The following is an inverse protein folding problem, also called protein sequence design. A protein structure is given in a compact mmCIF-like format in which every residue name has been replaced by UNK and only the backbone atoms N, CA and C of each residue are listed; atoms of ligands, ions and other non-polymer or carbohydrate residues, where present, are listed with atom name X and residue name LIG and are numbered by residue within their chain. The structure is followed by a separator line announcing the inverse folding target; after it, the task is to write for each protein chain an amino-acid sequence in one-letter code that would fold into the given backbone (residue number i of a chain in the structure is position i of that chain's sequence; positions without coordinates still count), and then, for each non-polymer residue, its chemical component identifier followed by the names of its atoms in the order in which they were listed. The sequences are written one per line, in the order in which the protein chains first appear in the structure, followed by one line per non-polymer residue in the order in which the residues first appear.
data_IF_948227169926
#
_entry.id   IF_948227169926
#
_cell.length_a   1.000
_cell.length_b   1.000
_cell.length_c   1.000
_cell.angle_alpha   90.00
_cell.angle_beta   90.00
_cell.angle_gamma   90.00
#
_symmetry.space_group_name_H-M   'P 1'
#
loop_
_entity.id
_entity.type
_entity.pdbx_description
1 polymer ?
#
# COMPACT_ATOMS: atom_id res chain seq x y z
N UNK A 1 -37.88 -47.77 28.02
CA UNK A 1 -37.23 -46.96 29.36
C UNK A 1 -35.85 -47.28 29.18
N UNK A 2 -35.48 -45.41 28.96
CA UNK A 2 -34.04 -45.07 28.69
C UNK A 2 -32.58 -45.97 28.79
N UNK A 3 -32.07 -45.70 27.68
CA UNK A 3 -30.71 -45.36 27.41
C UNK A 3 -29.80 -45.42 26.40
N UNK A 4 -30.54 -45.39 25.07
CA UNK A 4 -29.73 -44.98 24.01
C UNK A 4 -28.66 -43.39 23.86
N UNK A 5 -27.96 -43.25 24.89
CA UNK A 5 -27.08 -41.98 24.69
C UNK A 5 -26.47 -41.59 23.52
N UNK A 6 -27.27 -40.77 23.26
CA UNK A 6 -26.67 -40.06 21.63
C UNK A 6 -25.36 -39.46 21.91
N UNK A 7 -24.41 -40.01 21.87
CA UNK A 7 -22.98 -39.68 21.34
C UNK A 7 -22.98 -39.01 20.08
N UNK A 8 -23.76 -37.67 20.63
CA UNK A 8 -22.89 -36.60 19.72
C UNK A 8 -21.15 -36.27 20.22
N UNK A 9 -20.99 -36.88 19.27
CA UNK A 9 -19.32 -36.42 18.70
C UNK A 9 -19.55 -35.03 18.21
N UNK A 10 -19.25 -34.26 19.26
CA UNK A 10 -18.98 -33.10 18.80
C UNK A 10 -17.83 -33.05 17.56
N UNK A 11 -18.25 -33.07 16.93
CA UNK A 11 -16.91 -33.65 15.09
C UNK A 11 -16.69 -31.78 15.07
N UNK A 12 -15.79 -31.56 16.17
CA UNK A 12 -14.80 -30.38 15.79
C UNK A 12 -14.56 -30.62 14.53
N UNK A 13 -15.30 -29.70 13.61
CA UNK A 13 -14.76 -29.29 12.36
C UNK A 13 -13.20 -29.02 12.33
N UNK A 14 -12.44 -30.11 11.40
CA UNK A 14 -11.09 -30.00 11.42
C UNK A 14 -10.82 -28.56 11.04
N UNK A 15 -9.84 -28.46 12.07
CA UNK A 15 -9.40 -26.63 11.45
C UNK A 15 -8.60 -26.81 10.36
N UNK A 16 -8.89 -26.20 8.82
CA UNK A 16 -8.26 -26.18 7.99
C UNK A 16 -6.92 -25.46 8.39
N UNK A 17 -6.43 -26.09 8.08
CA UNK A 17 -4.51 -25.44 7.93
C UNK A 17 -4.23 -24.40 6.88
N UNK A 18 -5.11 -24.83 5.97
CA UNK A 18 -4.58 -23.26 5.01
C UNK A 18 -5.36 -22.46 5.18
N UNK A 19 -6.59 -22.29 5.92
CA UNK A 19 -7.61 -21.27 6.54
C UNK A 19 -6.32 -20.52 7.20
N UNK A 20 -5.72 -21.06 8.25
CA UNK A 20 -5.49 -21.05 9.32
C UNK A 20 -3.75 -19.93 8.82
N UNK A 21 -3.23 -20.86 8.09
CA UNK A 21 -2.17 -19.66 7.21
C UNK A 21 -2.60 -18.24 6.66
N UNK A 22 -3.99 -18.98 6.00
CA UNK A 22 -4.32 -17.08 5.44
C UNK A 22 -4.56 -16.09 6.46
N UNK A 23 -5.40 -16.65 7.61
CA UNK A 23 -5.64 -15.81 8.58
C UNK A 23 -4.55 -15.32 9.11
N UNK A 24 -3.10 -16.06 9.82
CA UNK A 24 -1.99 -15.41 10.15
C UNK A 24 -1.31 -14.59 9.46
N UNK A 25 -1.61 -14.70 7.99
CA UNK A 25 -1.34 -13.66 6.69
C UNK A 25 -1.65 -12.41 7.56
N UNK A 26 -3.27 -12.65 7.45
CA UNK A 26 -4.25 -11.50 7.38
C UNK A 26 -3.37 -10.37 8.59
N UNK A 27 -3.28 -10.99 9.58
CA UNK A 27 -2.83 -10.54 11.06
C UNK A 27 -1.57 -9.95 10.79
N UNK A 28 -0.86 -10.67 10.29
CA UNK A 28 0.48 -10.26 9.68
C UNK A 28 0.76 -8.91 8.97
N UNK A 29 -0.11 -8.67 8.15
CA UNK A 29 -0.39 -7.84 7.71
C UNK A 29 -0.33 -6.56 7.81
N UNK A 30 -1.89 -7.04 8.94
CA UNK A 30 -2.57 -5.78 9.67
C UNK A 30 -1.49 -5.15 10.89
N UNK A 31 -1.16 -6.05 11.56
CA UNK A 31 -0.05 -5.88 12.17
C UNK A 31 1.20 -4.89 11.95
N UNK A 32 1.96 -5.23 10.65
CA UNK A 32 2.70 -4.70 9.93
C UNK A 32 2.52 -3.05 9.28
N UNK A 33 1.20 -3.10 9.27
CA UNK A 33 0.34 -1.84 8.91
C UNK A 33 0.74 -0.55 10.39
N UNK A 34 0.79 -1.09 11.19
CA UNK A 34 0.24 -0.32 12.71
C UNK A 34 1.46 -0.29 13.27
N UNK A 35 1.83 1.48 13.32
CA UNK A 35 2.99 1.78 13.95
C UNK A 35 2.62 1.21 15.69
N UNK A 36 1.75 1.47 16.28
CA UNK A 36 1.88 1.82 17.76
C UNK A 36 2.18 0.26 18.23
N UNK A 37 1.41 -0.79 17.74
CA UNK A 37 1.77 -2.05 18.01
C UNK A 37 2.92 -2.47 17.91
N UNK A 38 3.93 -2.14 17.14
CA UNK A 38 4.75 -3.06 16.92
C UNK A 38 5.73 -2.56 17.99
N UNK A 39 5.75 -1.35 18.28
CA UNK A 39 6.87 -1.08 19.49
C UNK A 39 6.63 -1.04 20.33
N UNK A 40 4.91 -1.80 21.38
CA UNK A 40 4.69 -2.07 22.35
C UNK A 40 4.83 -3.47 22.55
N UNK A 41 6.23 -3.56 23.42
CA UNK A 41 6.90 -5.16 23.64
C UNK A 41 5.71 -6.16 23.28
N UNK A 42 4.49 -6.66 24.40
CA UNK A 42 3.21 -7.19 23.89
C UNK A 42 3.34 -7.58 22.16
N UNK A 43 2.83 -6.04 22.14
CA UNK A 43 2.42 -6.26 20.82
C UNK A 43 3.64 -6.98 19.19
N UNK A 44 4.80 -6.41 19.83
CA UNK A 44 6.09 -6.60 19.33
C UNK A 44 6.43 -8.14 19.21
N UNK A 45 6.15 -8.76 20.46
CA UNK A 45 6.44 -10.35 20.35
C UNK A 45 4.93 -11.33 20.22
N UNK A 46 4.14 -10.46 20.04
CA UNK A 46 3.02 -11.27 19.52
C UNK A 46 3.00 -11.07 18.10
N UNK A 47 3.50 -10.55 17.20
CA UNK A 47 4.04 -9.96 15.92
C UNK A 47 4.71 -11.10 15.33
N UNK A 48 6.17 -10.76 16.22
CA UNK A 48 7.32 -11.70 15.70
C UNK A 48 7.48 -13.63 16.36
N UNK A 49 5.83 -13.79 17.38
CA UNK A 49 5.34 -15.17 17.21
C UNK A 49 4.61 -15.88 15.73
N UNK A 50 3.84 -14.37 15.71
CA UNK A 50 2.48 -14.91 14.29
C UNK A 50 3.97 -15.25 13.27
N UNK A 51 4.69 -14.51 12.75
CA UNK A 51 6.30 -14.59 11.85
C UNK A 51 6.60 -15.85 12.29
N UNK A 52 6.56 -16.08 13.49
CA UNK A 52 7.69 -17.69 13.70
C UNK A 52 6.94 -18.89 13.42
N UNK A 53 4.97 -18.76 13.44
CA UNK A 53 4.16 -19.63 12.77
C UNK A 53 4.25 -19.59 11.49
N UNK A 54 4.53 -18.32 11.05
CA UNK A 54 4.99 -18.50 9.31
C UNK A 54 6.07 -19.28 8.77
N UNK A 55 7.26 -19.19 9.48
CA UNK A 55 7.95 -20.41 9.20
C UNK A 55 7.64 -22.05 8.85
N UNK A 56 6.51 -22.00 9.82
CA UNK A 56 5.67 -23.58 9.80
C UNK A 56 4.72 -23.72 8.77
N UNK A 57 4.24 -22.31 8.41
CA UNK A 57 3.14 -22.06 7.36
C UNK A 57 3.76 -22.39 5.62
N UNK A 58 5.18 -21.46 5.38
CA UNK A 58 6.10 -21.48 4.79
C UNK A 58 6.30 -23.53 4.17
N UNK A 59 7.10 -24.03 5.64
CA UNK A 59 7.28 -25.07 4.74
C UNK A 59 5.96 -26.32 4.68
N UNK A 60 4.97 -26.19 4.80
CA UNK A 60 3.74 -26.68 4.46
C UNK A 60 3.53 -26.43 3.24
N UNK A 61 3.58 -24.91 2.93
CA UNK A 61 3.16 -24.30 1.21
C UNK A 61 4.39 -25.00 0.02
N UNK A 62 5.59 -24.80 0.85
CA UNK A 62 6.95 -25.75 -0.08
C UNK A 62 6.26 -27.24 -0.40
N UNK A 63 5.20 -27.52 0.04
CA UNK A 63 5.54 -29.15 -0.03
C UNK A 63 3.80 -29.05 -0.85
N UNK A 64 3.27 -28.07 -0.88
CA UNK A 64 1.93 -28.24 -1.00
C UNK A 64 1.66 -27.68 -2.44
N UNK A 65 2.49 -26.70 -2.58
CA UNK A 65 2.37 -25.51 -3.50
C UNK A 65 2.47 -25.95 -5.23
N UNK A 66 1.71 -25.26 -6.24
CA UNK A 66 2.39 -25.31 -7.43
C UNK A 66 3.05 -25.08 -7.78
N UNK A 67 3.71 -25.70 -9.13
CA UNK A 67 5.06 -25.22 -9.96
C UNK A 67 4.97 -23.58 -10.31
N UNK A 68 3.99 -23.06 -10.69
CA UNK A 68 4.06 -21.80 -11.67
C UNK A 68 3.96 -20.40 -9.89
N UNK A 69 4.12 -21.41 -8.74
CA UNK A 69 3.70 -20.39 -7.57
C UNK A 69 5.11 -20.28 -7.29
N UNK A 70 5.89 -20.73 -7.58
CA UNK A 70 7.88 -20.99 -7.30
C UNK A 70 8.44 -19.83 -8.38
N UNK A 71 8.01 -19.71 -9.48
CA UNK A 71 8.09 -18.97 -10.42
C UNK A 71 7.78 -17.58 -9.91
N UNK A 72 6.83 -16.89 -9.19
CA UNK A 72 6.53 -15.82 -8.78
C UNK A 72 7.53 -15.44 -7.46
N UNK A 73 7.85 -16.52 -6.11
CA UNK A 73 8.94 -16.57 -5.15
C UNK A 73 10.22 -16.34 -5.90
N UNK A 74 10.93 -17.04 -6.88
CA UNK A 74 11.82 -16.80 -7.36
C UNK A 74 12.20 -14.95 -8.15
N UNK A 75 11.01 -14.78 -8.42
CA UNK A 75 10.75 -13.34 -9.36
C UNK A 75 10.99 -12.32 -7.98
N UNK A 76 10.45 -12.50 -6.56
CA UNK A 76 10.28 -11.64 -5.78
C UNK A 76 11.72 -11.69 -4.77
N UNK A 77 12.94 -12.64 -4.92
CA UNK A 77 13.84 -12.37 -4.00
C UNK A 77 14.90 -11.80 -4.05
N UNK A 78 14.85 -11.36 -5.37
CA UNK A 78 15.57 -9.85 -5.36
C UNK A 78 15.49 -8.80 -4.68
N UNK A 79 14.29 -8.23 -4.25
CA UNK A 79 13.72 -7.29 -3.61
C UNK A 79 14.24 -7.58 -2.26
N UNK A 80 15.14 -8.59 -2.04
CA UNK A 80 15.15 -8.78 -0.74
C UNK A 80 16.06 -7.97 -0.34
N UNK A 81 17.18 -7.54 -1.48
CA UNK A 81 17.90 -6.54 -1.46
C UNK A 81 17.50 -5.42 -0.66
N UNK A 82 16.41 -4.32 -0.38
CA UNK A 82 15.60 -3.61 -0.16
C UNK A 82 16.33 -3.72 1.65
N UNK A 83 16.23 -4.70 2.23
CA UNK A 83 16.03 -5.42 3.62
C UNK A 83 17.42 -5.36 4.20
N UNK A 84 18.33 -6.11 3.34
CA UNK A 84 19.78 -6.26 2.99
C UNK A 84 20.18 -4.97 4.14
N UNK A 85 21.16 -5.31 5.39
CA UNK A 85 22.08 -4.57 6.30
C UNK A 85 23.31 -4.91 6.11
N UNK A 86 23.86 -4.16 5.19
CA UNK A 86 25.14 -4.68 4.86
C UNK A 86 26.22 -4.72 6.05
N UNK A 87 26.07 -4.01 7.10
CA UNK A 87 27.08 -3.93 8.48
C UNK A 87 27.07 -5.40 9.36
N UNK A 88 25.22 -5.91 8.75
CA UNK A 88 25.05 -6.60 10.34
C UNK A 88 24.12 -8.19 9.65
N UNK A 89 24.73 -9.18 9.70
CA UNK A 89 23.92 -10.15 9.12
C UNK A 89 22.70 -10.80 9.93
N UNK A 90 23.00 -10.54 10.94
CA UNK A 90 21.84 -11.17 12.02
C UNK A 90 20.84 -10.00 11.68
N UNK A 91 21.20 -8.56 11.80
CA UNK A 91 20.02 -7.87 11.24
C UNK A 91 19.48 -8.17 9.79
N UNK A 92 20.48 -8.15 9.12
CA UNK A 92 20.01 -8.72 7.82
C UNK A 92 18.58 -9.65 7.66
N UNK A 93 18.94 -11.12 8.81
CA UNK A 93 18.10 -11.97 8.72
C UNK A 93 16.99 -11.93 9.45
N UNK A 94 16.91 -10.76 10.22
CA UNK A 94 15.54 -10.43 10.95
C UNK A 94 15.02 -9.96 10.28
N UNK A 95 15.65 -8.85 9.03
CA UNK A 95 14.62 -7.78 8.30
C UNK A 95 13.96 -9.00 7.28
N UNK A 96 14.78 -10.03 6.91
CA UNK A 96 14.36 -10.75 5.93
C UNK A 96 13.36 -11.81 6.47
N UNK A 97 13.62 -12.21 7.23
CA UNK A 97 12.53 -12.89 8.33
C UNK A 97 11.29 -12.36 8.44
N UNK A 98 11.15 -11.18 9.05
CA UNK A 98 10.14 -9.77 9.25
C UNK A 98 9.26 -9.42 8.29
N UNK A 99 9.99 -9.36 7.11
CA UNK A 99 9.75 -8.09 5.77
C UNK A 99 8.92 -8.95 4.93
N UNK A 100 10.35 -9.81 4.21
CA UNK A 100 9.97 -10.68 3.05
C UNK A 100 9.33 -12.34 3.49
N UNK A 101 9.59 -12.88 4.26
CA UNK A 101 8.95 -14.29 4.34
C UNK A 101 7.82 -14.36 4.85
N UNK A 102 6.96 -13.27 4.69
CA UNK A 102 5.30 -13.27 4.72
C UNK A 102 4.90 -13.03 3.60
N UNK A 103 5.90 -11.97 2.57
CA UNK A 103 5.32 -12.29 0.74
C UNK A 103 5.24 -13.29 -0.04
N UNK A 104 6.38 -14.10 0.93
CA UNK A 104 7.05 -15.44 0.26
C UNK A 104 5.96 -16.61 0.43
N UNK A 105 5.33 -17.01 1.46
CA UNK A 105 4.29 -17.61 1.98
C UNK A 105 2.68 -17.17 1.66
N UNK A 106 2.77 -15.71 1.37
CA UNK A 106 1.57 -15.45 0.41
C UNK A 106 1.52 -15.91 -1.26
N UNK A 107 3.00 -15.54 -2.06
CA UNK A 107 2.96 -15.89 -2.90
C UNK A 107 2.99 -17.35 -3.19
N UNK A 108 2.76 -18.20 -2.77
CA UNK A 108 2.72 -19.83 -2.43
C UNK A 108 1.29 -20.14 -2.10
N UNK A 109 0.44 -19.18 -1.68
CA UNK A 109 -1.06 -19.40 -1.62
C UNK A 109 -1.80 -19.62 -3.20
N UNK A 110 -2.76 -20.67 -3.12
CA UNK A 110 -3.63 -20.21 -4.42
C UNK A 110 -4.29 -19.22 -4.60
N UNK A 111 -4.98 -18.71 -5.70
CA UNK A 111 -5.59 -17.23 -6.09
C UNK A 111 -6.46 -17.37 -5.53
N UNK A 112 -7.60 -17.84 -5.08
CA UNK A 112 -8.82 -17.99 -3.92
C UNK A 112 -8.20 -17.40 -2.79
N UNK A 113 -7.43 -18.12 -2.27
CA UNK A 113 -6.57 -18.20 -0.67
C UNK A 113 -6.04 -16.49 -0.94
N UNK A 114 -5.50 -16.36 -1.66
CA UNK A 114 -4.81 -15.08 -2.09
C UNK A 114 -5.75 -13.60 -1.83
N UNK A 115 -6.72 -13.93 -2.54
CA UNK A 115 -7.89 -13.15 -2.58
C UNK A 115 -8.77 -13.17 -1.42
N UNK A 116 -9.07 -14.04 -0.86
CA UNK A 116 -9.40 -14.29 0.41
C UNK A 116 -8.68 -13.17 1.57
N UNK A 117 -7.25 -13.66 1.73
CA UNK A 117 -6.15 -12.43 2.47
C UNK A 117 -6.00 -11.04 2.30
N UNK A 118 -6.26 -10.54 0.77
CA UNK A 118 -6.33 -9.50 0.46
C UNK A 118 -7.68 -9.20 0.93
N UNK A 119 -8.45 -9.71 0.62
CA UNK A 119 -10.30 -9.21 1.26
C UNK A 119 -10.44 -8.77 2.28
N UNK A 120 -10.18 -10.10 3.18
CA UNK A 120 -10.10 -10.26 4.94
C UNK A 120 -9.24 -9.32 5.35
N UNK A 121 -8.19 -8.72 4.68
CA UNK A 121 -7.55 -6.92 5.29
C UNK A 121 -7.95 -5.84 5.24
N UNK A 122 -8.26 -6.02 4.07
CA UNK A 122 -8.94 -4.66 3.22
C UNK A 122 -10.45 -4.52 4.27
N UNK A 123 -11.22 -5.45 5.17
CA UNK A 123 -12.77 -5.69 5.78
C UNK A 123 -12.57 -5.44 6.92
N UNK A 124 -10.69 -5.38 7.77
CA UNK A 124 -10.46 -5.19 9.01
C UNK A 124 -9.97 -3.58 8.76
N UNK A 125 -9.42 -3.11 7.97
CA UNK A 125 -8.49 -2.04 7.71
C UNK A 125 -10.50 -1.12 7.82
N UNK A 126 -10.98 -1.26 7.30
CA UNK A 126 -12.21 -0.92 7.06
C UNK A 126 -13.51 -0.68 8.24
N UNK A 127 -13.34 -1.56 8.90
CA UNK A 127 -13.65 -1.57 10.20
C UNK A 127 -13.18 -0.70 11.42
N UNK A 128 -12.34 -0.50 11.56
CA UNK A 128 -11.26 0.18 12.03
C UNK A 128 -11.75 1.94 11.92
N UNK A 129 -11.68 2.21 10.06
CA UNK A 129 -12.30 3.69 9.94
C UNK A 129 -13.23 4.00 10.68
N UNK A 130 -14.07 3.25 11.09
CA UNK A 130 -15.51 3.68 11.60
C UNK A 130 -15.14 4.16 12.69
N UNK A 131 -14.73 3.55 13.80
CA UNK A 131 -14.44 4.28 15.51
C UNK A 131 -13.54 5.00 15.12
N UNK A 132 -12.52 4.84 13.99
CA UNK A 132 -11.63 6.74 13.97
C UNK A 132 -11.84 7.67 13.34
N UNK A 133 -13.19 7.78 12.37
CA UNK A 133 -13.91 8.83 11.81
C UNK A 133 -14.68 9.39 12.73
N UNK A 134 -15.35 8.31 14.00
CA UNK A 134 -16.27 8.96 15.02
C UNK A 134 -15.32 9.97 15.83
N UNK A 135 -13.93 9.16 16.51
CA UNK A 135 -12.85 9.97 17.06
C UNK A 135 -12.64 11.11 16.16
N UNK A 136 -12.08 11.09 15.21
CA UNK A 136 -11.74 11.98 14.29
C UNK A 136 -12.54 13.26 14.40
N UNK A 137 -14.24 12.99 14.12
CA UNK A 137 -14.91 14.34 14.28
C UNK A 137 -15.05 14.69 15.33
N UNK A 138 -14.69 14.21 16.67
CA UNK A 138 -14.87 14.51 18.10
C UNK A 138 -13.78 15.33 18.69
N UNK A 139 -12.72 15.26 18.21
CA UNK A 139 -11.56 15.78 18.85
C UNK A 139 -11.36 16.97 17.57
N UNK A 140 -12.23 17.18 16.29
CA UNK A 140 -12.44 18.62 16.05
C UNK A 140 -13.44 19.64 16.76
N UNK A 141 -14.12 18.59 17.18
CA UNK A 141 -15.27 19.85 18.12
C UNK A 141 -14.86 20.07 19.28
N UNK A 142 -14.06 19.02 20.20
CA UNK A 142 -14.05 19.13 21.29
C UNK A 142 -12.76 18.77 22.06
N UNK A 143 -11.81 18.70 22.52
CA UNK A 143 -10.58 18.15 23.33
C UNK A 143 -11.20 17.27 24.16
N UNK A 144 -10.65 16.24 23.56
CA UNK A 144 -10.64 14.80 24.27
C UNK A 144 -9.15 14.64 24.99
N UNK A 145 -9.23 13.91 26.35
CA UNK A 145 -7.78 13.19 26.33
C UNK A 145 -7.10 11.74 25.52
N UNK A 146 -5.81 12.16 25.17
CA UNK A 146 -5.24 11.25 24.57
C UNK A 146 -4.32 10.31 25.50
N UNK A 147 -4.05 9.01 25.25
CA UNK A 147 -2.43 8.66 25.73
C UNK A 147 -1.45 9.20 25.02
N UNK A 148 -0.20 9.82 25.49
CA UNK A 148 0.86 10.24 24.59
C UNK A 148 1.93 8.96 24.91
N UNK A 149 2.34 8.31 23.72
CA UNK A 149 3.39 7.65 23.36
C UNK A 149 4.94 8.21 22.45
N UNK A 150 5.57 7.52 22.91
CA UNK A 150 6.92 7.93 22.49
C UNK A 150 7.63 7.08 22.01
N UNK A 151 7.93 6.85 20.77
CA UNK A 151 8.77 6.30 19.67
C UNK A 151 10.03 6.41 19.60
N UNK A 152 11.36 5.91 19.87
CA UNK A 152 12.54 5.59 19.80
C UNK A 152 13.31 6.91 20.79
N UNK A 153 12.49 7.72 21.40
CA UNK A 153 13.10 8.08 22.38
C UNK A 153 12.34 9.71 21.74
N UNK A 154 12.36 9.68 20.50
CA UNK A 154 12.24 10.96 19.59
C UNK A 154 10.80 11.32 18.76
N UNK A 155 10.00 10.41 18.67
CA UNK A 155 8.76 11.12 18.15
C UNK A 155 7.80 10.88 19.15
N UNK A 156 7.36 12.16 19.74
CA UNK A 156 5.77 12.08 19.80
C UNK A 156 4.88 11.43 19.49
N UNK A 157 3.70 11.15 20.14
CA UNK A 157 2.35 10.47 19.30
C UNK A 157 0.96 10.42 20.22
N UNK A 158 0.00 11.01 19.79
CA UNK A 158 -1.14 11.23 20.38
C UNK A 158 -2.15 10.90 20.29
N UNK A 159 -2.42 9.55 20.90
CA UNK A 159 -3.51 8.31 21.18
C UNK A 159 -4.57 8.38 21.41
N UNK A 160 -5.52 8.55 20.31
CA UNK A 160 -6.80 8.59 21.14
C UNK A 160 -7.77 7.49 20.69
N UNK A 161 -6.89 6.06 20.92
CA UNK A 161 -7.62 4.73 20.19
C UNK A 161 -8.15 4.89 18.80
N UNK A 162 -7.28 4.09 17.92
CA UNK A 162 -8.31 4.08 16.32
C UNK A 162 -8.10 5.03 15.74
N UNK A 163 -7.04 6.05 16.47
CA UNK A 163 -6.73 7.33 15.79
C UNK A 163 -5.47 7.60 16.61
N UNK A 164 -4.08 7.66 15.39
CA UNK A 164 -3.18 8.31 15.99
C UNK A 164 -2.13 9.28 15.48
N UNK A 165 -1.87 10.69 15.95
CA UNK A 165 -1.11 11.77 15.68
C UNK A 165 0.31 11.77 15.41
N UNK A 166 1.09 11.77 14.56
CA UNK A 166 2.36 11.76 14.93
C UNK A 166 3.24 13.59 15.31
N UNK A 167 2.20 13.98 14.49
CA UNK A 167 2.61 16.00 15.04
C UNK A 167 1.47 16.21 15.31
N UNK A 168 1.95 17.31 16.59
CA UNK A 168 0.98 18.44 17.16
C UNK A 168 0.67 19.17 16.36
N UNK A 169 -0.92 19.77 16.19
CA UNK A 169 -1.78 20.42 15.49
C UNK A 169 -1.81 20.17 13.50
N UNK A 170 -1.71 18.77 14.00
CA UNK A 170 -2.39 17.80 12.41
C UNK A 170 -3.59 17.17 12.73
N UNK A 171 -4.01 18.09 13.59
CA UNK A 171 -5.67 16.89 13.98
C UNK A 171 -6.73 16.99 13.07
N UNK A 172 -6.50 17.92 11.93
CA UNK A 172 -7.46 18.22 10.61
C UNK A 172 -7.32 17.00 10.16
N UNK A 173 -6.58 16.12 10.16
CA UNK A 173 -6.18 15.15 8.62
C UNK A 173 -6.56 14.28 9.44
N UNK A 174 -7.27 12.85 8.78
CA UNK A 174 -7.34 11.50 9.47
C UNK A 174 -6.46 10.84 8.76
N UNK A 175 -5.82 10.09 9.74
CA UNK A 175 -4.95 9.13 10.00
C UNK A 175 -5.37 7.68 10.79
N UNK A 176 -6.05 7.60 11.24
CA UNK A 176 -6.68 6.49 11.77
C UNK A 176 -5.43 5.54 12.45
N UNK A 177 -5.27 4.29 12.31
CA UNK A 177 -4.45 3.67 13.20
C UNK A 177 -3.06 3.85 12.47
N UNK A 178 -2.51 4.26 11.61
CA UNK A 178 -1.44 4.54 11.03
C UNK A 178 -0.66 6.09 11.70
N UNK A 179 0.44 5.77 11.18
CA UNK A 179 1.53 7.25 11.90
C UNK A 179 1.23 8.55 10.80
N UNK A 180 0.96 8.21 9.67
CA UNK A 180 1.03 9.13 8.65
C UNK A 180 -0.49 9.42 7.52
N UNK A 181 -1.27 10.37 7.10
CA UNK A 181 -2.28 10.56 6.38
C UNK A 181 -1.97 9.94 5.17
N UNK A 182 -0.39 10.03 4.55
CA UNK A 182 -0.21 9.64 3.02
C UNK A 182 -0.41 8.26 3.45
N UNK A 183 -0.56 7.23 4.45
CA UNK A 183 -1.11 5.91 4.24
C UNK A 183 -2.51 5.23 3.74
N UNK A 184 -3.30 6.39 4.50
CA UNK A 184 -5.04 6.03 4.62
C UNK A 184 -5.13 6.56 2.96
N UNK A 185 -4.24 7.65 2.15
CA UNK A 185 -4.65 8.08 0.69
C UNK A 185 -3.86 6.92 -0.29
N UNK A 186 -2.66 6.79 0.36
CA UNK A 186 -2.19 5.25 -0.55
C UNK A 186 -3.39 4.12 -0.73
N UNK A 187 -3.67 3.81 0.65
CA UNK A 187 -3.88 2.27 0.55
C UNK A 187 -5.93 2.30 0.36
N UNK A 188 -6.39 3.68 -0.03
CA UNK A 188 -7.79 4.28 -0.45
C UNK A 188 -7.45 4.24 -2.12
N UNK A 189 -6.24 4.68 -2.88
CA UNK A 189 -6.28 4.96 -3.93
C UNK A 189 -6.29 3.43 -4.79
N UNK A 190 -5.49 2.43 -4.18
CA UNK A 190 -5.45 1.09 -4.29
C UNK A 190 -6.42 0.54 -4.04
N UNK A 191 -7.66 0.49 -3.59
CA UNK A 191 -8.95 0.29 -3.13
C UNK A 191 -9.69 0.54 -4.19
N UNK A 192 -9.74 1.83 -4.09
CA UNK A 192 -10.71 2.67 -5.39
C UNK A 192 -10.18 2.02 -6.64
N UNK A 193 -9.30 1.62 -7.03
CA UNK A 193 -8.73 1.52 -8.46
C UNK A 193 -8.74 -0.22 -8.82
N UNK A 194 -8.35 -0.92 -7.73
CA UNK A 194 -8.23 -1.99 -7.88
C UNK A 194 -9.69 -3.04 -7.34
N UNK A 195 -9.76 -2.47 -6.39
CA UNK A 195 -10.96 -3.64 -5.58
C UNK A 195 -12.20 -3.31 -5.65
N UNK A 196 -12.68 -2.68 -6.24
CA UNK A 196 -14.20 -1.81 -6.67
C UNK A 196 -15.25 -2.80 -6.93
N UNK A 197 -14.79 -4.16 -7.73
CA UNK A 197 -15.42 -5.19 -7.77
C UNK A 197 -15.64 -6.44 -6.32
N UNK A 198 -14.23 -6.30 -6.11
CA UNK A 198 -14.12 -7.15 -4.74
C UNK A 198 -14.42 -7.00 -3.68
N UNK A 199 -14.89 -5.50 -3.21
CA UNK A 199 -15.62 -4.95 -1.94
C UNK A 199 -16.79 -4.73 -1.97
N UNK A 200 -17.27 -5.00 -0.72
CA UNK A 200 -18.96 -4.42 -0.90
C UNK A 200 -19.07 -2.66 -0.99
N UNK A 201 -20.35 -2.02 -1.42
CA UNK A 201 -20.06 -0.97 -2.09
C UNK A 201 -19.98 0.08 -0.87
N UNK A 202 -20.37 -0.61 0.18
CA UNK A 202 -20.31 0.15 1.57
C UNK A 202 -18.75 0.12 2.05
N UNK A 203 -18.06 -0.49 1.83
CA UNK A 203 -16.79 -0.54 2.06
C UNK A 203 -16.07 0.18 0.90
N UNK A 204 -16.08 0.15 0.25
CA UNK A 204 -15.93 1.03 -1.15
C UNK A 204 -15.81 2.53 -0.88
N UNK A 205 -17.00 3.07 -0.67
CA UNK A 205 -17.47 4.38 -0.20
C UNK A 205 -16.92 5.04 0.98
N UNK A 206 -16.17 3.72 1.86
CA UNK A 206 -16.04 4.34 3.54
C UNK A 206 -14.02 4.37 3.09
N UNK A 207 -13.66 3.50 1.87
CA UNK A 207 -12.27 3.94 1.92
C UNK A 207 -12.22 5.50 1.05
N UNK A 208 -13.20 5.60 0.11
CA UNK A 208 -13.19 7.00 -0.27
C UNK A 208 -12.95 8.47 0.36
N UNK A 209 -14.23 8.13 1.55
CA UNK A 209 -14.06 9.15 2.75
C UNK A 209 -13.19 9.30 3.43
N UNK A 210 -12.50 8.66 3.89
CA UNK A 210 -11.13 8.35 4.64
C UNK A 210 -9.96 8.65 3.63
N UNK A 211 -9.97 8.81 2.18
CA UNK A 211 -9.03 9.02 1.50
C UNK A 211 -9.21 10.04 1.41
N UNK A 212 -10.24 11.03 1.16
CA UNK A 212 -10.50 12.35 1.40
C UNK A 212 -10.60 13.13 2.57
N UNK A 213 -10.41 12.50 3.91
CA UNK A 213 -10.77 13.33 4.90
C UNK A 213 -9.01 12.62 5.51
N UNK A 214 -8.43 11.91 5.19
CA UNK A 214 -6.75 11.91 5.17
C UNK A 214 -6.50 13.73 4.48
N UNK A 215 -6.88 13.82 3.55
CA UNK A 215 -6.30 15.24 3.22
C UNK A 215 -4.83 15.26 1.96
N UNK A 216 -4.94 13.65 1.76
CA UNK A 216 -3.57 13.22 1.53
C UNK A 216 -3.62 13.62 0.17
N UNK A 217 -2.30 14.78 -0.36
CA UNK A 217 -2.51 15.11 -1.66
C UNK A 217 -1.94 14.51 -2.72
N UNK A 218 -1.28 12.96 -2.17
CA UNK A 218 -1.72 12.03 -3.49
C UNK A 218 -2.69 11.81 -4.05
N UNK A 219 -3.65 11.61 -2.70
CA UNK A 219 -5.03 11.00 -2.76
C UNK A 219 -5.59 11.95 -4.02
N UNK A 220 -5.58 13.35 -3.43
CA UNK A 220 -6.74 14.45 -3.94
C UNK A 220 -6.09 14.21 -5.66
N UNK A 221 -4.88 14.09 -6.04
CA UNK A 221 -4.27 14.09 -7.12
C UNK A 221 -5.14 12.90 -8.15
N UNK A 222 -4.56 11.50 -7.68
CA UNK A 222 -5.50 10.11 -8.35
C UNK A 222 -6.29 9.55 -8.20
N UNK A 223 -7.60 10.31 -6.63
CA UNK A 223 -8.97 10.32 -6.75
C UNK A 223 -9.54 10.38 -7.89
N UNK A 224 -9.49 11.26 -8.39
CA UNK A 224 -10.62 11.37 -9.55
C UNK A 224 -10.35 10.73 -11.23
N UNK A 225 -8.89 10.41 -11.74
CA UNK A 225 -8.62 9.31 -12.26
C UNK A 225 -8.57 8.41 -12.12
N UNK A 226 -8.50 7.48 -11.13
CA UNK A 226 -8.69 6.16 -10.31
C UNK A 226 -10.07 5.97 -10.22
N UNK A 227 -10.95 6.74 -9.91
CA UNK A 227 -12.31 6.89 -9.90
C UNK A 227 -13.00 6.70 -11.18
N UNK A 228 -12.17 7.31 -12.28
CA UNK A 228 -12.43 7.48 -13.59
C UNK A 228 -12.11 5.77 -14.28
N UNK A 229 -11.35 5.67 -13.82
CA UNK A 229 -10.54 3.96 -14.45
C UNK A 229 -11.12 3.23 -13.43
N UNK A 230 -11.96 2.90 -12.82
CA UNK A 230 -11.96 1.27 -11.62
C UNK A 230 -12.69 0.81 -12.40
N UNK A 231 -13.60 0.88 -13.61
CA UNK A 231 -13.98 -0.03 -13.92
C UNK A 231 -13.48 0.08 -15.41
N UNK A 232 -12.41 -0.13 -16.05
CA UNK A 232 -11.70 -0.17 -17.15
C UNK A 232 -11.55 -1.28 -18.01
N UNK A 233 -11.51 -2.46 -16.61
CA UNK A 233 -11.35 -3.88 -17.28
C UNK A 233 -13.03 -4.19 -17.19
N UNK A 234 -13.73 -3.78 -16.64
CA UNK A 234 -15.01 -4.24 -17.01
C UNK A 234 -16.11 -3.64 -18.42
N UNK A 235 -15.16 -3.20 -18.84
CA UNK A 235 -15.81 -2.08 -20.38
C UNK A 235 -15.19 -2.81 -21.39
N UNK A 236 -16.02 -2.53 -22.50
CA UNK A 236 -15.95 -3.39 -24.20
C UNK A 236 -14.35 -2.18 -24.59
N UNK A 237 -13.21 -2.72 -25.35
CA UNK A 237 -12.17 -2.33 -25.76
C UNK A 237 -12.52 -0.81 -26.58
N UNK A 238 -13.60 -0.70 -27.44
CA UNK A 238 -14.27 0.42 -28.00
C UNK A 238 -14.54 1.37 -26.89
N UNK A 239 -15.11 0.76 -26.00
CA UNK A 239 -15.81 1.91 -24.89
C UNK A 239 -14.20 2.57 -23.95
N UNK A 240 -13.46 1.75 -24.14
CA UNK A 240 -12.26 2.03 -23.20
C UNK A 240 -11.47 3.13 -23.70
N UNK A 241 -11.02 2.98 -25.23
CA UNK A 241 -10.72 4.47 -25.70
C UNK A 241 -11.16 5.51 -25.95
N UNK A 242 -12.66 5.28 -26.26
CA UNK A 242 -13.54 6.70 -25.54
C UNK A 242 -13.57 7.46 -24.85
N UNK A 243 -13.44 6.34 -23.48
CA UNK A 243 -13.37 6.82 -21.92
C UNK A 243 -11.69 7.54 -21.97
N UNK A 244 -10.32 7.17 -22.75
CA UNK A 244 -9.55 7.93 -22.06
C UNK A 244 -9.57 8.73 -23.50
N UNK A 245 -10.16 9.15 -24.35
CA UNK A 245 -10.61 10.47 -24.81
C UNK A 245 -11.27 11.65 -24.20
N UNK A 246 -12.21 10.79 -23.48
CA UNK A 246 -13.07 12.10 -22.58
C UNK A 246 -12.56 12.49 -21.57
N UNK A 247 -11.57 11.39 -20.63
CA UNK A 247 -10.67 11.55 -19.87
C UNK A 247 -9.85 13.07 -20.01
N UNK A 248 -9.14 12.94 -21.21
CA UNK A 248 -8.40 14.06 -21.44
C UNK A 248 -9.20 15.56 -21.19
N UNK A 249 -10.35 15.59 -21.69
CA UNK A 249 -11.14 16.59 -21.68
C UNK A 249 -11.78 17.02 -20.17
N UNK A 250 -12.13 15.87 -19.36
CA UNK A 250 -12.63 16.07 -18.05
C UNK A 250 -11.29 16.43 -17.30
N UNK A 251 -9.91 15.78 -17.16
CA UNK A 251 -8.65 16.13 -16.82
C UNK A 251 -8.61 17.67 -16.50
N UNK A 252 -8.59 18.48 -18.15
CA UNK A 252 -8.37 19.90 -18.34
C UNK A 252 -9.40 21.16 -17.64
N UNK A 253 -10.58 20.02 -17.60
CA UNK A 253 -11.88 20.71 -16.85
C UNK A 253 -11.60 20.80 -15.33
N UNK A 254 -11.20 19.57 -14.90
CA UNK A 254 -10.66 19.32 -13.66
C UNK A 254 -9.62 20.18 -13.47
N UNK A 255 -8.76 20.86 -13.64
CA UNK A 255 -7.23 21.31 -13.21
C UNK A 255 -7.98 22.34 -13.24
N UNK A 256 -8.41 23.36 -14.22
CA UNK A 256 -9.29 24.39 -13.96
C UNK A 256 -9.59 24.44 -12.59
N UNK A 257 -10.98 23.98 -12.81
CA UNK A 257 -11.60 23.78 -11.42
C UNK A 257 -10.99 23.24 -10.10
N UNK A 258 -10.37 23.03 -9.56
CA UNK A 258 -9.28 22.59 -8.65
C UNK A 258 -8.41 24.34 -8.69
N UNK A 259 -7.43 24.86 -9.37
CA UNK A 259 -6.86 25.86 -9.65
C UNK A 259 -7.59 26.87 -8.85
N UNK A 260 -9.03 27.12 -8.98
CA UNK A 260 -10.06 28.06 -8.93
C UNK A 260 -10.83 28.11 -7.19
N UNK A 261 -10.95 26.54 -6.89
CA UNK A 261 -11.01 26.17 -5.72
C UNK A 261 -10.31 26.68 -4.62
N UNK A 262 -8.99 26.19 -4.91
CA UNK A 262 -7.69 26.32 -4.36
C UNK A 262 -7.30 28.24 -3.98
N UNK A 263 -7.46 28.75 -4.71
CA UNK A 263 -7.64 30.34 -4.85
C UNK A 263 -8.09 30.56 -4.33
N UNK A 264 -9.73 30.40 -4.51
CA UNK A 264 -10.61 30.95 -3.56
C UNK A 264 -10.88 30.11 -1.75
N UNK A 265 -10.12 29.41 -1.94
CA UNK A 265 -9.47 28.78 -0.60
C UNK A 265 -8.32 28.90 0.25
N UNK A 266 -7.65 30.15 -0.13
CA UNK A 266 -6.17 29.64 -0.41
C UNK A 266 -5.98 30.72 1.32
N UNK A 267 -6.08 31.27 2.03
CA UNK A 267 -6.66 31.67 3.40
C UNK A 267 -7.27 31.14 4.64
N UNK A 268 -7.96 29.64 4.10
CA UNK A 268 -8.23 28.61 5.06
C UNK A 268 -6.84 28.13 5.73
N UNK A 269 -6.42 27.99 6.63
CA UNK A 269 -5.53 27.69 7.46
C UNK A 269 -5.49 26.38 7.23
N UNK A 270 -6.09 25.37 7.19
CA UNK A 270 -6.40 24.13 6.77
C UNK A 270 -5.65 24.17 5.20
N UNK A 271 -6.92 24.56 4.37
CA UNK A 271 -6.11 24.10 2.89
C UNK A 271 -4.85 24.72 2.54
N UNK A 272 -4.46 26.14 3.39
CA UNK A 272 -3.39 26.42 2.86
C UNK A 272 -2.15 25.77 3.72
N UNK A 273 -2.05 24.99 4.79
CA UNK A 273 -1.09 24.28 5.38
C UNK A 273 -1.12 22.73 4.46
N UNK A 274 -1.93 21.71 4.29
CA UNK A 274 -2.56 20.82 3.96
C UNK A 274 -2.50 20.85 2.20
N UNK A 275 -2.38 21.42 1.33
CA UNK A 275 -2.81 21.39 -0.14
C UNK A 275 -2.10 22.50 -0.59
N UNK A 276 -2.53 24.05 -0.22
CA UNK A 276 -1.75 25.05 -1.01
C UNK A 276 -0.42 25.27 -1.50
N UNK A 277 0.56 25.39 0.04
CA UNK A 277 1.41 25.40 -0.04
C UNK A 277 2.76 24.38 -0.49
N UNK A 278 1.72 23.29 -0.75
CA UNK A 278 2.43 22.04 -1.21
C UNK A 278 2.59 22.12 -2.79
N UNK A 279 2.35 23.19 -3.62
CA UNK A 279 2.18 23.12 -4.91
C UNK A 279 3.14 24.66 -4.96
N UNK A 280 3.95 24.58 -6.38
CA UNK A 280 5.03 25.74 -7.06
C UNK A 280 3.99 26.35 -7.78
N UNK A 281 4.11 27.27 -6.90
CA UNK A 281 2.53 28.44 -7.89
C UNK A 281 3.63 29.47 -8.59
N UNK A 282 3.30 29.44 -10.01
CA UNK A 282 3.49 30.96 -11.13
C UNK A 282 2.70 30.67 -12.07
N UNK A 283 2.34 32.48 -12.09
CA UNK A 283 1.42 33.08 -12.40
C UNK A 283 -0.37 32.63 -12.05
N UNK A 284 -0.36 32.21 -11.31
CA UNK A 284 -1.37 31.50 -10.66
C UNK A 284 -2.01 30.30 -11.00
N UNK A 285 -0.65 29.61 -11.40
CA UNK A 285 -1.11 28.39 -12.19
C UNK A 285 -0.22 27.77 -11.03
N UNK A 286 -0.78 26.35 -11.12
CA UNK A 286 0.34 24.97 -10.59
C UNK A 286 1.57 24.41 -11.38
N UNK A 287 2.98 24.77 -11.36
CA UNK A 287 3.64 23.93 -11.83
C UNK A 287 4.45 23.43 -11.86
N UNK A 288 4.67 23.09 -10.58
CA UNK A 288 5.17 21.72 -9.90
C UNK A 288 4.73 21.58 -8.09
N UNK A 289 4.78 20.44 -7.67
CA UNK A 289 5.48 20.00 -6.41
C UNK A 289 6.29 20.55 -5.52
N UNK A 290 6.07 21.16 -4.49
CA UNK A 290 7.43 21.23 -3.64
C UNK A 290 7.78 19.99 -2.53
N UNK A 291 9.03 19.88 -2.64
CA UNK A 291 9.64 18.70 -2.18
C UNK A 291 10.27 18.75 -1.29
N UNK A 292 8.80 18.32 0.11
CA UNK A 292 9.26 18.42 1.65
C UNK A 292 10.12 17.10 2.27
N UNK A 293 10.85 16.71 1.65
CA UNK A 293 10.34 15.07 1.72
C UNK A 293 12.76 15.14 1.93
N UNK A 294 12.80 15.97 0.82
CA UNK A 294 14.24 16.20 1.02
C UNK A 294 14.53 17.17 2.06
N UNK A 295 13.82 18.38 1.54
CA UNK A 295 14.04 19.54 2.86
C UNK A 295 14.70 19.36 4.09
N UNK A 296 14.33 18.18 4.73
CA UNK A 296 14.55 17.63 6.05
C UNK A 296 15.59 17.16 6.10
N UNK A 297 16.95 16.91 5.51
CA UNK A 297 18.25 16.44 4.97
C UNK A 297 19.24 17.74 4.08
N UNK A 298 19.72 18.44 5.39
CA UNK A 298 20.30 19.84 5.28
C UNK A 298 21.71 18.72 4.22
N UNK A 299 21.72 19.74 2.79
CA UNK A 299 22.86 18.94 2.07
C UNK A 299 22.81 17.81 1.32
N UNK A 300 21.88 17.11 1.42
CA UNK A 300 21.15 15.75 0.74
C UNK A 300 21.04 16.40 -0.78
N UNK A 301 20.89 17.28 -1.06
CA UNK A 301 20.31 17.66 -2.69
C UNK A 301 21.76 17.43 -3.58
N UNK A 302 22.51 18.62 -2.88
CA UNK A 302 24.37 18.52 -3.43
C UNK A 302 24.70 16.99 -3.42
N UNK A 303 24.95 16.34 -2.61
CA UNK A 303 25.12 14.92 -2.34
C UNK A 303 24.27 14.30 -3.28
N UNK A 304 23.27 14.10 -3.39
CA UNK A 304 22.66 13.30 -4.50
C UNK A 304 22.39 13.50 -5.73
N UNK A 305 22.87 14.81 -6.19
CA UNK A 305 23.22 15.37 -7.58
C UNK A 305 24.21 14.97 -7.35
N UNK A 306 25.41 14.67 -6.90
CA UNK A 306 26.83 14.25 -6.95
C UNK A 306 26.81 13.11 -7.11
N UNK A 307 26.03 12.29 -6.22
CA UNK A 307 25.95 10.70 -6.70
C UNK A 307 25.54 10.46 -7.85
N UNK A 308 24.31 10.85 -8.46
CA UNK A 308 23.30 10.73 -9.60
C UNK A 308 24.63 10.86 -10.68
N UNK A 309 25.24 12.04 -10.77
CA UNK A 309 26.11 11.93 -11.85
C UNK A 309 27.44 11.99 -12.02
N UNK A 310 27.99 11.48 -10.94
CA UNK A 310 29.09 10.69 -10.61
C UNK A 310 29.52 9.21 -9.63
N UNK A 311 28.67 8.67 -9.37
CA UNK A 311 28.29 7.72 -8.20
C UNK A 311 29.10 6.61 -9.24
N UNK A 312 28.86 6.45 -10.20
CA UNK A 312 29.80 5.23 -10.85
C UNK A 312 28.89 4.09 -10.42
N UNK A 313 29.39 2.53 -9.92
CA UNK A 313 29.10 1.87 -9.59
C UNK A 313 27.91 2.20 -8.35
N UNK A 314 28.51 3.06 -7.44
CA UNK A 314 27.46 3.40 -6.36
C UNK A 314 26.15 3.48 -6.60
N UNK A 315 26.15 4.27 -7.88
CA UNK A 315 25.02 4.94 -8.38
C UNK A 315 23.55 3.55 -9.11
N UNK A 316 24.27 2.46 -9.61
CA UNK A 316 23.62 1.60 -9.36
C UNK A 316 22.77 0.27 -8.58
N UNK A 317 24.11 0.51 -7.75
CA UNK A 317 23.86 -0.74 -6.54
C UNK A 317 23.84 -0.13 -5.23
N UNK A 318 24.06 1.09 -4.76
CA UNK A 318 23.60 1.84 -3.71
C UNK A 318 24.49 1.83 -3.36
N UNK A 319 24.67 3.07 -1.53
CA UNK A 319 25.98 3.07 -1.19
C UNK A 319 25.83 2.35 0.58
N UNK A 320 24.65 1.43 0.78
CA UNK A 320 24.06 0.61 1.86
C UNK A 320 23.01 1.09 2.37
N UNK A 321 22.36 0.59 3.33
CA UNK A 321 21.26 0.76 4.33
C UNK A 321 21.49 1.42 5.08
N UNK A 322 21.23 2.98 5.66
CA UNK A 322 21.21 3.78 6.92
C UNK A 322 22.23 4.40 6.88
N UNK A 323 23.26 4.74 5.16
CA UNK A 323 23.86 5.75 4.94
C UNK A 323 23.22 7.12 4.58
N UNK A 324 22.19 7.26 4.93
CA UNK A 324 21.26 8.51 4.96
C UNK A 324 21.60 8.96 6.46
N UNK A 325 21.07 7.98 7.17
CA UNK A 325 21.00 8.39 8.88
C UNK A 325 22.78 8.79 8.98
N UNK A 326 23.93 8.19 8.72
CA UNK A 326 25.33 8.37 8.94
C UNK A 326 25.94 9.61 8.25
N UNK A 327 25.46 9.97 7.41
CA UNK A 327 26.09 11.07 6.87
C UNK A 327 25.21 12.32 7.10
N UNK A 328 23.52 11.77 7.75
CA UNK A 328 22.96 13.25 7.45
C UNK A 328 22.29 13.67 8.61
N UNK A 329 22.76 12.81 9.18
CA UNK A 329 22.15 12.70 11.27
C UNK A 329 20.67 11.82 11.14
N UNK A 330 20.01 12.00 10.49
CA UNK A 330 18.52 11.68 9.19
C UNK A 330 18.45 11.21 8.43
N UNK A 331 16.89 10.77 8.57
CA UNK A 331 16.49 9.81 7.41
C UNK A 331 15.16 10.02 7.21
N UNK A 332 14.76 10.04 5.36
CA UNK A 332 13.24 10.83 5.26
C UNK A 332 12.63 9.38 4.26
N UNK A 333 11.43 8.98 3.75
CA UNK A 333 11.06 8.21 3.21
C UNK A 333 10.87 9.06 1.60
N UNK A 334 11.42 9.28 1.08
CA UNK A 334 12.09 9.92 -0.35
C UNK A 334 12.53 8.65 -1.76
N UNK A 335 11.87 8.31 -2.45
CA UNK A 335 12.32 7.57 -3.92
C UNK A 335 13.73 7.52 -3.55
N UNK A 336 14.29 9.46 -3.34
CA UNK A 336 15.89 9.73 -3.89
C UNK A 336 17.20 8.63 -3.02
N UNK A 337 16.26 8.97 -1.79
CA UNK A 337 16.64 8.22 -0.31
C UNK A 337 17.06 6.46 -0.81
N UNK A 338 15.63 5.84 -1.22
CA UNK A 338 15.75 4.61 -1.91
C UNK A 338 17.10 4.42 -2.82
N UNK A 339 16.88 5.11 -3.63
CA UNK A 339 18.04 4.94 -5.04
C UNK A 339 19.58 5.38 -4.35
N UNK A 340 19.46 6.06 -3.06
CA UNK A 340 20.83 7.02 -2.94
C UNK A 340 21.23 5.65 -1.94
N UNK A 341 20.28 4.65 -1.24
CA UNK A 341 20.93 3.65 -0.36
C UNK A 341 21.02 2.40 -1.42
N UNK A 342 19.79 2.35 -1.76
CA UNK A 342 20.11 0.82 -2.57
C UNK A 342 20.13 0.74 -3.83
N UNK A 343 20.41 1.59 -5.00
CA UNK A 343 20.66 1.96 -6.26
C UNK A 343 19.31 1.93 -7.09
N UNK A 344 20.22 2.07 -8.12
CA UNK A 344 19.08 2.47 -9.51
C UNK A 344 18.68 1.05 -9.67
N UNK A 345 19.55 -0.05 -9.78
CA UNK A 345 19.32 -1.75 -9.98
C UNK A 345 18.02 -2.01 -9.51
N UNK A 346 17.63 -1.94 -8.42
CA UNK A 346 17.09 -2.49 -7.58
C UNK A 346 15.53 -2.03 -7.70
N UNK A 347 15.41 -0.32 -8.26
CA UNK A 347 14.57 0.22 -8.57
C UNK A 347 13.72 0.22 -9.52
N UNK A 348 14.71 -0.25 -11.03
CA UNK A 348 14.58 -0.65 -12.00
C UNK A 348 13.76 -1.57 -12.08
N UNK A 349 14.60 -3.06 -10.93
CA UNK A 349 13.91 -4.42 -11.03
C UNK A 349 12.70 -4.32 -10.86
N UNK A 350 12.09 -3.13 -9.24
CA UNK A 350 10.67 -3.32 -9.11
C UNK A 350 9.50 -2.65 -10.08
N UNK A 351 10.02 -1.82 -10.87
CA UNK A 351 9.12 -1.46 -12.42
C UNK A 351 8.98 -2.83 -13.17
N UNK A 352 10.14 -3.45 -13.32
CA UNK A 352 10.08 -5.06 -14.01
C UNK A 352 9.13 -5.92 -13.47
N UNK A 353 9.27 -6.35 -12.48
CA UNK A 353 8.61 -7.03 -11.66
C UNK A 353 6.79 -6.68 -11.82
N UNK A 354 6.78 -5.44 -11.19
CA UNK A 354 5.41 -5.18 -12.20
C UNK A 354 5.14 -5.01 -12.92
N UNK A 355 5.59 -4.62 -14.26
CA UNK A 355 5.28 -4.95 -15.45
C UNK A 355 4.67 -6.35 -15.93
N UNK A 356 5.60 -7.81 -14.84
CA UNK A 356 5.87 -9.01 -15.50
C UNK A 356 3.94 -8.91 -14.64
N UNK A 357 3.51 -8.75 -13.26
CA UNK A 357 2.31 -8.95 -13.05
C UNK A 357 0.85 -8.71 -13.72
N UNK A 358 1.05 -7.50 -15.13
CA UNK A 358 0.55 -7.32 -15.37
C UNK A 358 0.18 -8.05 -16.70
N UNK A 359 -1.52 -8.58 -16.95
CA UNK A 359 -2.16 -8.87 -18.01
C UNK A 359 -2.02 -8.46 -19.34
N UNK A 360 -1.34 -7.78 -19.99
CA UNK A 360 -0.62 -7.08 -20.78
C UNK A 360 -1.64 -6.80 -22.34
N UNK A 361 -1.43 -8.74 -22.79
CA UNK A 361 -1.95 -8.99 -23.78
C UNK A 361 -3.20 -9.25 -23.53
N UNK A 362 -4.22 -9.46 -22.87
CA UNK A 362 -5.32 -9.72 -22.59
C UNK A 362 -6.07 -8.17 -22.28
N UNK A 363 -4.93 -6.78 -22.09
CA UNK A 363 -5.99 -6.23 -20.93
C UNK A 363 -4.92 -4.87 -21.11
N UNK A 364 -3.95 -4.42 -22.31
CA UNK A 364 -3.19 -3.76 -22.51
C UNK A 364 -3.16 -1.90 -21.96
N UNK A 365 -4.83 -1.78 -22.20
CA UNK A 365 -4.72 -0.06 -21.49
C UNK A 365 -4.84 -0.01 -19.77
N UNK A 366 -5.51 -0.84 -19.32
CA UNK A 366 -5.23 -1.31 -17.86
C UNK A 366 -4.17 -1.22 -17.44
N UNK A 367 -3.42 -2.57 -18.11
CA UNK A 367 -1.88 -2.30 -17.27
C UNK A 367 -1.35 -0.97 -17.42
N UNK A 368 -1.14 -0.36 -18.68
CA UNK A 368 -0.73 0.98 -18.72
C UNK A 368 -1.12 1.96 -18.08
N UNK A 369 -2.72 2.05 -17.38
CA UNK A 369 -2.42 2.80 -16.68
C UNK A 369 -2.38 2.39 -14.94
N UNK A 370 -2.46 1.47 -14.91
CA UNK A 370 -1.83 0.59 -13.43
C UNK A 370 -0.32 0.62 -13.59
N UNK A 371 0.20 0.39 -14.24
CA UNK A 371 2.04 0.75 -14.45
C UNK A 371 2.14 2.11 -13.94
N UNK A 372 1.54 2.82 -14.63
CA UNK A 372 1.74 4.74 -14.83
C UNK A 372 1.23 5.17 -13.07
N UNK A 373 0.02 4.25 -12.23
CA UNK A 373 -0.41 4.36 -11.18
C UNK A 373 0.23 3.71 -10.13
N UNK A 374 1.04 2.62 -10.29
CA UNK A 374 2.04 1.98 -9.50
C UNK A 374 3.60 3.00 -9.50
N UNK A 375 3.80 3.83 -10.60
CA UNK A 375 4.89 4.87 -10.37
C UNK A 375 4.67 5.80 -9.65
N UNK A 376 3.46 6.40 -10.05
CA UNK A 376 3.34 7.54 -9.14
C UNK A 376 3.49 6.98 -7.78
N UNK A 377 2.54 6.24 -7.63
CA UNK A 377 3.18 5.35 -5.90
C UNK A 377 4.14 5.10 -5.45
N UNK A 378 5.33 4.75 -6.20
CA UNK A 378 6.70 4.68 -6.18
C UNK A 378 7.52 5.50 -5.85
N UNK A 379 7.11 6.83 -6.59
CA UNK A 379 7.51 8.22 -5.85
C UNK A 379 7.38 8.59 -4.66
N UNK A 380 6.27 7.95 -4.27
CA UNK A 380 5.44 8.61 -3.05
C UNK A 380 5.95 7.45 -1.69
N UNK A 381 5.96 6.24 -2.07
CA UNK A 381 6.29 5.19 -1.39
C UNK A 381 7.48 4.26 -1.80
N UNK A 382 8.90 4.29 -1.71
CA UNK A 382 9.43 3.42 -1.99
C UNK A 382 9.50 1.49 -1.53
N UNK A 383 8.62 1.56 -0.71
CA UNK A 383 9.17 -0.01 0.70
C UNK A 383 7.48 -1.16 0.08
N UNK A 384 6.96 -0.73 -0.87
CA UNK A 384 6.07 -2.10 -1.37
C UNK A 384 6.36 -3.18 -1.43
N UNK A 385 7.73 -3.55 -1.57
CA UNK A 385 8.16 -4.93 -0.89
C UNK A 385 7.60 -6.04 0.09
N UNK A 386 6.75 -5.20 1.15
CA UNK A 386 6.48 -5.24 2.69
C UNK A 386 4.89 -6.11 2.40
N UNK A 387 4.13 -7.00 2.72
CA UNK A 387 3.57 -7.85 2.57
C UNK A 387 2.44 -6.43 2.55
N UNK A 388 1.92 -5.58 3.02
CA UNK A 388 0.71 -5.31 3.63
C UNK A 388 0.50 -4.37 1.99
N UNK A 389 1.57 -3.69 1.13
CA UNK A 389 1.12 -2.98 0.05
C UNK A 389 1.64 -4.03 -1.36
N UNK A 390 2.61 -5.31 -1.08
CA UNK A 390 2.99 -6.20 -2.33
C UNK A 390 1.42 -6.89 -2.59
N UNK A 391 0.98 -7.30 -1.55
CA UNK A 391 -0.17 -8.41 -1.68
C UNK A 391 -1.59 -7.35 -2.35
N UNK A 392 -1.73 -6.46 -2.00
CA UNK A 392 -2.63 -5.29 -2.61
C UNK A 392 -2.29 -5.22 -4.17
N UNK A 393 -0.96 -4.83 -4.15
CA UNK A 393 -0.96 -4.51 -6.00
C UNK A 393 -0.65 -6.11 -6.69
N UNK A 394 -0.33 -7.08 -5.95
CA UNK A 394 -0.16 -8.33 -6.67
C UNK A 394 -2.03 -8.38 -7.14
N UNK A 395 -2.50 -8.87 -6.21
CA UNK A 395 -3.82 -9.15 -6.15
C UNK A 395 -4.41 -8.20 -7.13
N UNK A 396 -4.59 -6.72 -6.77
CA UNK A 396 -5.15 -6.00 -7.72
C UNK A 396 -5.13 -6.12 -8.86
N UNK A 397 -3.73 -5.94 -9.69
CA UNK A 397 -3.12 -6.09 -10.71
C UNK A 397 -3.70 -7.67 -11.60
N UNK A 398 -3.38 -8.87 -10.50
CA UNK A 398 -3.66 -9.69 -11.25
C UNK A 398 -4.98 -10.60 -11.24
N UNK A 399 -6.01 -9.79 -10.73
CA UNK A 399 -7.32 -9.73 -10.54
C UNK A 399 -8.00 -9.91 -11.78
N UNK A 400 -8.85 -10.71 -12.66
CA UNK A 400 -9.96 -10.26 -13.61
C UNK A 400 -11.15 -10.41 -13.23
N UNK A 401 -12.12 -9.36 -13.81
CA UNK A 401 -13.30 -9.47 -13.43
C UNK A 401 -14.46 -10.67 -14.48
N UNK A 402 -15.36 -11.11 -13.43
CA UNK A 402 -16.14 -11.83 -13.64
C UNK A 402 -16.32 -11.77 -14.97
N UNK A 403 -16.65 -10.00 -16.11
CA UNK A 403 -17.10 -9.77 -17.48
C UNK A 403 -15.57 -10.38 -18.69
N UNK A 404 -14.59 -10.58 -17.99
CA UNK A 404 -13.47 -11.31 -19.05
C UNK A 404 -13.54 -12.79 -18.59
N UNK A 405 -13.73 -13.06 -17.64
CA UNK A 405 -14.64 -14.72 -17.51
C UNK A 405 -15.19 -15.07 -18.22
N UNK A 406 -16.40 -14.56 -18.34
CA UNK A 406 -17.41 -14.93 -19.18
C UNK A 406 -17.21 -14.70 -20.66
N UNK A 407 -16.25 -13.70 -21.07
CA UNK A 407 -15.97 -14.08 -22.52
C UNK A 407 -14.77 -15.34 -22.49
N UNK A 408 -13.79 -15.78 -22.01
CA UNK A 408 -12.92 -16.73 -21.90
C UNK A 408 -13.87 -18.26 -22.18
N UNK A 409 -14.97 -18.39 -20.99
CA UNK A 409 -16.17 -19.46 -21.31
C UNK A 409 -17.08 -19.25 -22.68
N UNK A 410 -17.13 -18.07 -23.35
CA UNK A 410 -17.68 -18.23 -24.46
C UNK A 410 -16.88 -18.66 -25.58
N UNK A 411 -15.41 -18.60 -25.12
CA UNK A 411 -14.70 -18.95 -26.86
C UNK A 411 -14.83 -20.33 -26.97
N UNK A 412 -15.39 -20.52 -26.20
CA UNK A 412 -15.44 -22.63 -26.01
C UNK A 412 -16.69 -22.80 -26.50
N UNK A 413 -17.00 -23.62 -27.67
CA UNK A 413 -18.42 -24.21 -27.66
C UNK A 413 -19.31 -23.27 -28.43
N UNK A 414 -20.36 -23.34 -29.86
CA UNK A 414 -20.40 -24.28 -30.12
C UNK A 414 -19.77 -25.06 -31.41
N UNK A 415 -19.21 -26.36 -31.39
CA UNK A 415 -19.25 -26.95 -32.68
C UNK A 415 -20.41 -27.13 -33.51
N UNK A 416 -20.51 -27.00 -34.81
CA UNK A 416 -22.06 -27.12 -35.20
C UNK A 416 -22.01 -28.95 -35.40
N UNK A 417 -23.11 -29.06 -35.27
CA UNK A 417 -24.13 -30.40 -35.89
C UNK A 417 -25.78 -30.24 -35.56
#
# INVERSE_FOLDING_TARGET
MNTLKATQRFELAAVNVRTLICLNLVIISFMDSFVMWNDLLPGKLFTYGLKALNILSLLYLMQRSRPDKYAWVLLYLPLTWFVIEEGSIPGSIQYFYSSSLPVVSFLLLRDDEQVFVVTTYLKIIAALFIPGIVIYVLINVAALPHLTYLRDGKRVYENYFFLCYSLPHIHFRFFSVFDEPGVIGTLSALVVFYYKELVSRRVYILYIICGILSVSLFFIIVLFPMLYFSNIRSVTVAKRWKKVARFSMVLVLMYFSFIVALNSMKDNPLIKTAVYNRFKWENGLIVGIMNNRDDVLPGFDAAFTNFSNRGGSAYWFGRGKGTTVDMFGASALSYRISLFEKGALIMIYVVFLMLLMHPVRKNFLFSIISVLFICMLLYQRPFFYKIDYFTLIFVGVRFIPSYERKKENSTYSPQPV
#
